data_IF_225131781027
#
_entry.id   IF_225131781027
#
_cell.length_a   1.000
_cell.length_b   1.000
_cell.length_c   1.000
_cell.angle_alpha   90.00
_cell.angle_beta   90.00
_cell.angle_gamma   90.00
#
_symmetry.space_group_name_H-M   'P 1'
#
loop_
_entity.id
_entity.type
_entity.pdbx_description
1 polymer ?
#
# COMPACT_ATOMS: atom_id res chain seq x y z
N UNK A 1 18.73 -16.96 19.22
CA UNK A 1 17.69 -17.40 17.98
C UNK A 1 18.94 -16.91 16.70
N UNK A 2 18.25 -15.68 16.44
CA UNK A 2 19.16 -14.83 15.67
C UNK A 2 20.73 -15.42 15.30
N UNK A 3 21.27 -15.30 16.01
CA UNK A 3 22.89 -15.66 16.00
C UNK A 3 23.02 -17.16 15.02
N UNK A 4 22.02 -18.09 15.00
CA UNK A 4 22.49 -19.34 14.76
C UNK A 4 21.36 -19.42 13.81
N UNK A 5 20.08 -18.48 13.40
CA UNK A 5 19.44 -18.83 12.01
C UNK A 5 19.19 -17.26 11.89
N UNK A 6 19.89 -16.96 11.36
CA UNK A 6 19.67 -14.78 10.83
C UNK A 6 18.61 -15.14 10.24
N UNK A 7 17.97 -15.72 8.88
CA UNK A 7 17.47 -15.69 7.65
C UNK A 7 16.06 -15.86 8.25
N UNK A 8 15.68 -16.79 9.19
CA UNK A 8 14.36 -16.85 10.07
C UNK A 8 13.61 -15.81 11.07
N UNK A 9 12.41 -15.70 10.22
CA UNK A 9 12.00 -14.19 11.32
C UNK A 9 11.38 -14.67 12.28
N UNK A 10 11.33 -13.88 13.30
CA UNK A 10 11.38 -14.29 14.59
C UNK A 10 10.21 -13.42 14.74
N UNK A 11 8.55 -14.26 15.07
CA UNK A 11 7.63 -13.00 15.72
C UNK A 11 7.40 -13.35 17.22
N UNK A 12 6.91 -12.28 17.52
CA UNK A 12 6.20 -12.34 19.23
C UNK A 12 5.01 -11.90 18.52
N UNK A 13 4.30 -12.85 19.12
CA UNK A 13 2.58 -12.66 19.68
C UNK A 13 2.53 -12.41 20.93
N UNK A 14 1.64 -11.17 21.38
CA UNK A 14 1.16 -10.94 23.04
C UNK A 14 -0.03 -11.00 23.10
N UNK A 15 -0.49 -10.84 23.93
CA UNK A 15 -2.20 -10.67 24.32
C UNK A 15 -2.34 -9.34 24.66
N UNK A 16 -3.20 -8.55 23.83
CA UNK A 16 -3.38 -7.10 24.35
C UNK A 16 -3.52 -6.71 25.65
N UNK A 17 -2.05 -6.18 26.40
CA UNK A 17 -2.30 -5.14 27.45
C UNK A 17 -1.70 -4.12 27.59
N UNK A 18 -2.21 -3.01 28.55
CA UNK A 18 -1.20 -1.75 28.49
C UNK A 18 0.24 -2.34 29.28
N UNK A 19 0.15 -3.26 29.91
CA UNK A 19 1.11 -3.92 30.82
C UNK A 19 2.27 -3.94 30.03
N UNK A 20 1.76 -5.30 29.41
CA UNK A 20 2.80 -5.78 28.40
C UNK A 20 3.41 -4.92 26.95
N UNK A 21 2.52 -3.99 26.72
CA UNK A 21 2.84 -3.11 25.86
C UNK A 21 3.86 -2.06 26.32
N UNK A 22 3.89 -1.56 27.62
CA UNK A 22 4.84 -1.20 28.62
C UNK A 22 6.01 -1.75 28.97
N UNK A 23 5.96 -3.26 29.30
CA UNK A 23 7.40 -4.19 29.55
C UNK A 23 8.06 -4.43 28.07
N UNK A 24 7.48 -4.30 26.67
CA UNK A 24 8.11 -4.80 25.30
C UNK A 24 8.46 -3.56 24.94
N UNK A 25 8.70 -2.50 25.14
CA UNK A 25 9.14 -1.06 24.99
C UNK A 25 10.24 -1.00 26.02
N UNK A 26 10.68 -1.88 26.85
CA UNK A 26 11.67 -1.81 28.15
C UNK A 26 12.68 -3.11 27.78
N UNK A 27 12.60 -4.27 26.49
CA UNK A 27 12.93 -5.04 26.59
C UNK A 27 14.29 -4.99 25.09
N UNK A 28 15.03 -5.59 25.39
CA UNK A 28 16.21 -6.09 24.44
C UNK A 28 15.39 -6.70 23.34
N UNK A 29 14.87 -6.14 21.96
CA UNK A 29 14.09 -6.81 20.83
C UNK A 29 14.49 -7.09 19.70
N UNK A 30 16.15 -6.52 19.98
CA UNK A 30 17.12 -6.60 18.86
C UNK A 30 16.85 -7.66 17.71
N UNK A 31 16.62 -8.77 18.41
CA UNK A 31 16.94 -10.24 17.88
C UNK A 31 14.96 -10.61 16.98
N UNK A 32 14.22 -9.44 17.56
CA UNK A 32 12.76 -9.80 16.63
C UNK A 32 12.57 -8.88 15.92
N UNK A 33 11.80 -10.02 14.85
CA UNK A 33 11.42 -8.90 13.70
C UNK A 33 10.02 -8.20 13.33
N UNK A 34 9.31 -8.90 14.62
CA UNK A 34 8.21 -7.79 14.77
C UNK A 34 7.25 -8.64 15.96
N UNK A 35 6.56 -7.49 16.28
CA UNK A 35 5.65 -8.26 17.82
C UNK A 35 4.30 -7.65 17.05
N UNK A 36 3.36 -8.30 17.42
CA UNK A 36 2.12 -8.12 17.33
C UNK A 36 1.53 -8.43 18.44
N UNK A 37 0.18 -7.69 18.60
CA UNK A 37 -1.00 -7.47 19.52
C UNK A 37 -2.07 -8.58 18.79
N UNK A 38 -2.35 -9.73 19.74
CA UNK A 38 -3.50 -10.89 19.41
C UNK A 38 -4.65 -10.14 20.27
N UNK A 39 -5.51 -9.91 19.12
CA UNK A 39 -6.99 -9.14 19.26
C UNK A 39 -7.89 -10.41 19.36
N UNK A 40 -8.07 -11.44 19.35
CA UNK A 40 -9.05 -12.08 19.12
C UNK A 40 -9.11 -12.52 17.82
N UNK A 41 -8.52 -11.87 17.17
CA UNK A 41 -8.80 -12.13 15.36
C UNK A 41 -7.90 -12.88 14.56
N UNK A 42 -8.46 -14.03 14.12
CA UNK A 42 -7.45 -15.51 13.28
C UNK A 42 -6.44 -14.67 12.13
N UNK A 43 -7.13 -14.15 11.19
CA UNK A 43 -7.06 -13.37 10.53
C UNK A 43 -5.55 -12.38 10.66
N UNK A 44 -5.17 -12.22 11.56
CA UNK A 44 -3.90 -11.70 11.93
C UNK A 44 -3.09 -12.84 11.62
N UNK A 45 -2.99 -14.15 12.05
CA UNK A 45 -2.02 -14.56 11.89
C UNK A 45 -1.96 -15.20 10.11
N UNK A 46 -2.76 -15.07 9.64
CA UNK A 46 -2.64 -14.43 7.79
C UNK A 46 -2.01 -13.54 7.23
N UNK A 47 -2.43 -12.24 7.98
CA UNK A 47 -1.62 -11.00 7.49
C UNK A 47 -0.22 -11.22 8.34
N UNK A 48 0.57 -11.88 9.57
CA UNK A 48 1.84 -11.89 10.31
C UNK A 48 2.28 -12.70 8.72
N UNK A 49 1.95 -13.93 8.38
CA UNK A 49 2.67 -14.67 7.54
C UNK A 49 2.85 -14.24 6.05
N UNK A 50 1.99 -13.54 5.43
CA UNK A 50 1.99 -12.77 4.28
C UNK A 50 2.85 -11.37 4.24
N UNK A 51 2.74 -10.82 5.46
CA UNK A 51 3.78 -9.21 5.79
C UNK A 51 5.38 -9.97 5.53
N UNK A 52 5.67 -11.43 6.17
CA UNK A 52 6.84 -11.65 6.26
C UNK A 52 6.92 -11.89 4.62
N UNK A 53 6.09 -12.72 4.16
CA UNK A 53 6.39 -13.04 2.94
C UNK A 53 6.51 -12.21 1.66
N UNK A 54 5.50 -11.22 2.24
CA UNK A 54 6.06 -9.92 1.24
C UNK A 54 7.21 -9.21 1.47
N UNK A 55 7.92 -9.20 2.67
CA UNK A 55 9.16 -8.44 2.77
C UNK A 55 10.36 -9.53 2.28
N UNK A 56 10.09 -11.04 2.47
CA UNK A 56 11.30 -11.88 1.75
C UNK A 56 11.42 -12.11 0.38
N UNK A 57 9.93 -11.89 -0.52
CA UNK A 57 9.95 -12.06 -1.66
C UNK A 57 10.41 -10.29 -2.44
N UNK A 58 10.03 -8.81 -1.90
CA UNK A 58 9.91 -7.71 -2.43
C UNK A 58 10.96 -7.29 -2.67
N UNK A 59 12.29 -7.86 -3.52
CA UNK A 59 13.21 -7.60 -4.17
C UNK A 59 12.98 -7.83 -5.67
N UNK A 60 12.52 -9.08 -5.72
CA UNK A 60 12.52 -10.15 -6.56
C UNK A 60 11.03 -9.36 -7.55
N UNK A 61 9.57 -9.19 -6.25
CA UNK A 61 8.94 -9.46 -7.41
C UNK A 61 8.24 -7.93 -6.89
N UNK A 62 9.07 -7.06 -6.89
CA UNK A 62 8.65 -5.25 -7.19
C UNK A 62 9.53 -4.82 -8.08
N UNK A 63 11.10 -5.27 -7.46
CA UNK A 63 12.30 -4.28 -9.02
C UNK A 63 12.10 -5.26 -9.90
N UNK A 64 11.90 -6.79 -9.88
CA UNK A 64 12.10 -7.70 -11.18
C UNK A 64 10.97 -7.98 -12.18
N UNK A 65 9.85 -8.39 -11.26
CA UNK A 65 8.49 -8.51 -11.90
C UNK A 65 7.20 -7.56 -11.87
N UNK A 66 7.58 -5.95 -11.48
CA UNK A 66 7.25 -5.01 -11.21
C UNK A 66 5.28 -4.70 -10.38
N UNK A 67 5.59 -5.88 -9.27
CA UNK A 67 4.29 -5.55 -8.41
C UNK A 67 4.11 -4.81 -8.06
N UNK A 68 3.21 -3.84 -7.58
CA UNK A 68 2.81 -2.91 -6.95
C UNK A 68 2.81 -2.83 -5.05
N UNK A 69 3.32 -2.09 -4.74
CA UNK A 69 3.42 -2.11 -2.83
C UNK A 69 2.38 -0.73 -2.30
N UNK A 70 1.75 -1.49 -1.61
CA UNK A 70 0.95 -0.41 -0.47
C UNK A 70 2.57 -0.57 1.05
N UNK A 71 2.41 0.78 1.21
CA UNK A 71 3.35 0.60 2.24
C UNK A 71 2.72 1.38 3.39
N UNK A 72 2.46 0.78 4.42
CA UNK A 72 1.99 0.97 5.56
C UNK A 72 2.64 1.94 6.93
N UNK A 73 2.38 2.74 7.38
CA UNK A 73 3.35 3.49 8.36
C UNK A 73 3.18 3.35 9.08
N UNK A 74 3.26 2.99 10.65
CA UNK A 74 2.64 2.86 11.77
C UNK A 74 3.83 2.02 12.88
N UNK A 75 3.61 2.36 13.99
CA UNK A 75 4.92 2.32 14.80
C UNK A 75 4.16 1.74 16.21
N UNK A 76 2.44 1.45 16.50
CA UNK A 76 1.86 1.54 17.23
C UNK A 76 1.65 -0.33 17.17
N UNK A 77 2.13 -1.03 17.91
CA UNK A 77 1.99 -2.50 17.66
C UNK A 77 0.16 -2.98 17.91
N UNK A 78 -0.29 -1.89 18.47
CA UNK A 78 -2.16 -2.09 18.55
C UNK A 78 -2.94 -2.17 17.53
N UNK A 79 -2.35 -0.50 16.75
CA UNK A 79 -2.79 -0.30 15.50
C UNK A 79 -2.56 -0.80 14.09
N UNK A 80 -1.05 -1.16 14.32
CA UNK A 80 -1.00 -1.91 12.88
C UNK A 80 -1.42 -3.59 12.37
N UNK A 81 -1.60 -4.35 14.30
CA UNK A 81 -1.89 -5.60 14.51
C UNK A 81 -3.83 -5.49 14.38
N UNK A 82 -4.11 -4.58 14.46
CA UNK A 82 -5.70 -4.23 13.63
C UNK A 82 -6.04 -4.08 12.03
N UNK A 83 -5.06 -2.91 11.56
CA UNK A 83 -5.08 -2.96 10.39
C UNK A 83 -4.86 -3.72 9.40
N UNK A 84 -3.31 -4.45 9.29
CA UNK A 84 -3.30 -5.04 8.63
C UNK A 84 -3.78 -6.56 8.16
N UNK A 85 -4.74 -7.32 8.91
CA UNK A 85 -5.83 -8.49 8.91
C UNK A 85 -6.41 -7.87 7.93
N UNK A 86 -7.05 -6.23 8.07
CA UNK A 86 -8.12 -5.49 7.16
C UNK A 86 -7.78 -5.68 5.66
N UNK A 87 -6.20 -4.76 5.60
CA UNK A 87 -5.37 -4.68 4.85
C UNK A 87 -5.12 -6.07 3.93
N UNK A 88 -5.07 -7.11 4.58
CA UNK A 88 -4.60 -8.10 3.31
C UNK A 88 -6.09 -8.97 3.20
N UNK A 89 -6.78 -9.26 4.25
CA UNK A 89 -8.04 -9.59 3.60
C UNK A 89 -8.62 -8.78 2.47
N UNK A 90 -8.81 -7.49 2.12
CA UNK A 90 -8.96 -6.88 1.29
C UNK A 90 -8.36 -6.95 -0.01
N UNK A 91 -6.92 -7.00 0.14
CA UNK A 91 -5.51 -7.25 -1.21
C UNK A 91 -6.18 -8.30 -1.41
N UNK A 92 -6.39 -9.44 -0.96
CA UNK A 92 -6.29 -11.17 -1.21
C UNK A 92 -7.75 -10.97 -1.86
N UNK A 93 -8.88 -10.58 -1.42
CA UNK A 93 -9.86 -10.60 -1.65
C UNK A 93 -10.26 -10.05 -3.61
N UNK A 94 -9.36 -8.40 -3.98
CA UNK A 94 -9.39 -7.95 -4.91
C UNK A 94 -8.53 -8.81 -5.90
N UNK A 95 -7.97 -9.78 -5.18
CA UNK A 95 -6.74 -10.63 -5.78
C UNK A 95 -7.59 -11.80 -6.14
N UNK A 96 -8.34 -12.28 -5.88
CA UNK A 96 -9.25 -13.69 -6.25
C UNK A 96 -10.06 -12.93 -7.08
N UNK A 97 -10.90 -11.72 -6.98
CA UNK A 97 -11.71 -11.17 -8.06
C UNK A 97 -11.07 -11.03 -9.35
N UNK A 98 -9.86 -10.89 -9.55
CA UNK A 98 -9.35 -10.43 -10.83
C UNK A 98 -8.89 -11.98 -11.33
N UNK A 99 -8.89 -13.00 -10.07
CA UNK A 99 -8.08 -14.22 -10.72
C UNK A 99 -9.19 -14.82 -11.03
N UNK A 100 -10.75 -14.83 -10.96
CA UNK A 100 -11.79 -15.25 -11.44
C UNK A 100 -11.98 -14.74 -13.02
N UNK A 101 -11.50 -14.14 -13.28
CA UNK A 101 -11.62 -13.65 -14.60
C UNK A 101 -10.34 -14.25 -15.91
N UNK A 102 -9.70 -15.07 -15.08
CA UNK A 102 -8.61 -15.84 -16.11
C UNK A 102 -8.99 -17.15 -16.82
N UNK A 103 -8.51 -16.78 -17.64
CA UNK A 103 -9.25 -17.98 -19.09
C UNK A 103 -8.76 -19.44 -18.79
N UNK A 104 -7.49 -19.87 -17.43
CA UNK A 104 -7.23 -20.74 -17.71
C UNK A 104 -5.66 -21.05 -15.93
N UNK A 105 -5.77 -21.97 -15.52
CA UNK A 105 -5.21 -21.87 -14.16
C UNK A 105 -4.14 -21.39 -14.46
N UNK A 106 -3.17 -21.15 -15.18
CA UNK A 106 -1.69 -20.76 -15.00
C UNK A 106 -2.26 -19.43 -14.94
N UNK A 107 -2.51 -18.47 -15.94
CA UNK A 107 -3.25 -17.01 -15.85
C UNK A 107 -3.11 -16.75 -14.44
N UNK A 108 -4.18 -17.87 -13.60
CA UNK A 108 -4.89 -17.54 -12.26
C UNK A 108 -4.53 -17.35 -11.59
N UNK A 109 -3.08 -18.51 -11.24
CA UNK A 109 -1.31 -18.43 -10.52
C UNK A 109 -0.76 -16.76 -10.68
N UNK A 110 -0.84 -16.80 -11.85
CA UNK A 110 0.21 -15.50 -12.27
C UNK A 110 -0.51 -14.23 -11.74
N UNK A 111 -1.90 -14.10 -11.45
CA UNK A 111 -2.66 -13.13 -11.19
C UNK A 111 -2.60 -12.68 -9.71
N UNK A 112 -2.45 -14.20 -9.35
CA UNK A 112 -2.46 -14.40 -7.34
C UNK A 112 -1.61 -13.78 -7.23
N UNK A 113 0.29 -14.24 -7.70
CA UNK A 113 1.59 -13.83 -7.88
C UNK A 113 1.44 -12.25 -8.01
N UNK A 114 0.69 -12.03 -8.57
CA UNK A 114 0.64 -10.29 -9.04
C UNK A 114 -0.07 -9.15 -8.01
N UNK A 115 -0.38 -9.98 -6.74
CA UNK A 115 -1.26 -9.06 -5.89
C UNK A 115 0.08 -8.00 -5.19
N UNK A 116 -0.58 -6.77 -5.03
CA UNK A 116 0.15 -5.85 -4.11
C UNK A 116 0.66 -6.16 -2.96
N UNK A 117 2.12 -6.14 -2.84
CA UNK A 117 2.52 -6.41 -1.53
C UNK A 117 2.23 -4.83 -0.34
N UNK A 118 2.26 -5.69 0.73
CA UNK A 118 2.29 -4.79 1.77
C UNK A 118 3.36 -4.30 2.48
N UNK A 119 4.11 -3.53 3.10
CA UNK A 119 5.45 -2.98 3.66
C UNK A 119 4.29 -2.82 5.11
N UNK A 120 5.35 -3.10 6.08
CA UNK A 120 5.21 -1.89 6.91
C UNK A 120 6.79 -1.83 7.27
N UNK A 121 6.26 0.24 7.74
CA UNK A 121 7.56 0.76 8.17
C UNK A 121 6.77 1.00 9.69
N UNK A 122 7.76 1.24 11.34
CA UNK A 122 7.67 1.45 11.94
C UNK A 122 8.41 2.72 12.24
N UNK A 123 9.29 3.10 11.66
CA UNK A 123 10.02 4.74 11.87
C UNK A 123 9.77 5.34 10.77
N UNK A 124 10.31 6.75 10.46
CA UNK A 124 10.68 7.41 9.50
C UNK A 124 11.93 7.18 8.70
N UNK A 125 12.47 6.29 9.21
CA UNK A 125 13.78 6.56 8.05
C UNK A 125 13.36 4.92 7.71
N UNK A 126 12.68 3.63 8.15
CA UNK A 126 12.68 2.90 7.46
C UNK A 126 11.29 3.31 6.38
N UNK A 127 10.10 4.04 6.85
CA UNK A 127 9.55 4.57 5.35
C UNK A 127 10.20 4.83 4.27
N UNK A 128 10.97 6.04 4.58
CA UNK A 128 11.73 6.64 3.21
C UNK A 128 12.69 5.66 2.51
N UNK A 129 13.46 4.91 3.91
CA UNK A 129 14.18 3.66 2.54
C UNK A 129 13.32 2.73 1.57
N UNK A 130 12.14 2.66 2.01
CA UNK A 130 10.92 1.64 1.59
C UNK A 130 10.68 2.62 -0.12
N UNK A 131 10.00 3.97 0.91
CA UNK A 131 9.48 4.78 -0.71
C UNK A 131 11.15 5.05 -1.82
N UNK A 132 12.25 5.48 -1.22
CA UNK A 132 13.27 5.78 -1.98
C UNK A 132 13.24 4.46 -3.14
N UNK A 133 13.41 3.34 -2.13
CA UNK A 133 13.82 2.14 -2.78
C UNK A 133 12.88 1.58 -4.01
N UNK A 134 11.62 1.53 -3.63
CA UNK A 134 10.23 1.60 -4.63
C UNK A 134 8.94 2.24 -4.98
N UNK A 135 9.83 3.79 -4.88
CA UNK A 135 8.60 4.74 -5.27
C UNK A 135 8.33 4.60 -6.65
N UNK A 136 9.02 3.90 -7.67
CA UNK A 136 8.43 3.55 -8.75
C UNK A 136 7.17 2.54 -9.01
N UNK A 137 6.91 1.77 -8.02
CA UNK A 137 6.02 0.75 -7.94
C UNK A 137 4.83 0.82 -6.95
N UNK A 138 5.24 1.87 -5.98
CA UNK A 138 4.26 2.45 -5.36
C UNK A 138 2.67 2.84 -5.80
N UNK A 139 1.68 2.01 -4.66
CA UNK A 139 0.85 2.07 -5.41
C UNK A 139 -0.72 2.89 -4.94
N UNK A 140 0.32 3.46 -3.55
CA UNK A 140 -0.08 3.90 -1.88
C UNK A 140 0.22 3.50 -0.67
N UNK A 141 -0.04 5.09 -0.02
CA UNK A 141 0.58 4.83 1.19
C UNK A 141 -0.97 5.13 2.25
N UNK A 142 -0.45 4.53 3.45
CA UNK A 142 -1.00 4.34 3.98
C UNK A 142 -0.39 4.98 5.84
N UNK A 143 -0.28 6.30 6.73
CA UNK A 143 0.47 6.72 7.63
C UNK A 143 -0.09 7.28 8.58
N UNK A 144 0.07 7.22 9.66
CA UNK A 144 0.24 7.62 10.90
C UNK A 144 0.72 8.71 10.95
N UNK A 145 0.34 10.07 11.38
CA UNK A 145 0.62 11.30 11.90
C UNK A 145 2.07 11.19 12.92
N UNK A 146 2.10 10.52 13.87
CA UNK A 146 3.05 10.62 15.17
C UNK A 146 3.24 9.18 15.39
N UNK A 147 4.94 8.82 14.78
CA UNK A 147 5.68 7.58 14.86
C UNK A 147 7.42 8.01 15.32
N UNK A 148 8.18 7.55 15.14
CA UNK A 148 9.59 7.33 15.48
C UNK A 148 10.47 7.98 14.26
N UNK A 149 10.93 9.14 14.49
CA UNK A 149 11.93 9.55 13.64
C UNK A 149 13.44 9.80 14.86
N UNK A 150 14.28 9.90 14.13
CA UNK A 150 15.84 9.88 14.60
C UNK A 150 16.11 8.91 15.92
N UNK A 151 15.20 8.23 16.66
CA UNK A 151 15.27 7.42 17.51
C UNK A 151 14.16 8.13 18.91
N UNK A 152 13.24 9.20 18.66
CA UNK A 152 12.41 9.70 19.47
C UNK A 152 10.68 9.96 18.58
N UNK A 153 10.01 9.86 19.02
CA UNK A 153 8.39 10.02 19.11
C UNK A 153 8.02 11.30 18.56
N UNK A 154 8.28 11.62 17.29
CA UNK A 154 7.99 12.92 16.60
C UNK A 154 6.57 12.90 15.96
N UNK A 155 5.32 13.94 17.05
CA UNK A 155 4.03 14.09 16.59
C UNK A 155 3.74 14.21 15.19
N UNK A 156 4.51 14.94 14.31
CA UNK A 156 4.48 15.52 12.80
C UNK A 156 5.27 14.45 11.74
N UNK A 157 6.12 13.22 12.70
CA UNK A 157 6.66 12.69 11.18
C UNK A 157 5.75 12.03 10.03
N UNK A 158 4.78 11.88 10.12
CA UNK A 158 3.76 11.54 8.80
C UNK A 158 3.56 12.34 8.03
N UNK A 159 2.95 13.63 8.53
CA UNK A 159 2.75 15.09 7.67
C UNK A 159 4.79 15.20 6.93
N UNK A 160 5.49 15.15 7.74
CA UNK A 160 6.86 15.58 6.93
C UNK A 160 7.18 14.30 5.98
N UNK A 161 6.73 12.97 6.59
CA UNK A 161 7.10 12.21 5.41
C UNK A 161 6.00 12.48 4.26
N UNK A 162 4.66 12.48 4.55
CA UNK A 162 3.62 12.82 3.27
C UNK A 162 4.57 13.95 2.40
N UNK A 163 4.43 14.75 2.97
CA UNK A 163 5.36 16.57 2.34
C UNK A 163 6.33 15.74 2.01
N UNK A 164 7.18 14.92 2.12
CA UNK A 164 8.51 14.81 0.85
C UNK A 164 7.92 13.94 -0.07
N UNK A 165 6.91 12.72 0.23
CA UNK A 165 6.35 12.20 -0.91
C UNK A 165 5.64 13.17 -1.94
N UNK A 166 4.55 13.94 -1.45
CA UNK A 166 3.99 14.56 -1.91
C UNK A 166 5.24 15.55 -3.23
N UNK A 167 6.03 15.93 -2.75
CA UNK A 167 7.47 16.76 -3.12
C UNK A 167 7.58 16.22 -4.33
N UNK A 168 7.84 14.58 -4.73
CA UNK A 168 8.53 13.84 -5.68
C UNK A 168 7.21 13.07 -6.48
N UNK A 169 6.22 13.20 -5.46
CA UNK A 169 5.25 12.61 -6.47
C UNK A 169 3.78 13.01 -5.80
N UNK A 170 3.08 14.12 -7.04
CA UNK A 170 2.13 14.69 -6.78
C UNK A 170 0.65 14.17 -6.68
N UNK A 171 0.75 13.06 -7.68
CA UNK A 171 -0.28 12.01 -7.30
C UNK A 171 -0.50 10.82 -6.85
N UNK A 172 0.78 10.23 -5.84
CA UNK A 172 0.65 9.04 -5.22
C UNK A 172 -0.68 8.93 -4.09
N UNK A 173 -1.46 8.00 -4.52
CA UNK A 173 -2.94 8.26 -3.71
C UNK A 173 -1.92 7.77 -1.82
N UNK A 174 -2.39 8.81 -0.80
CA UNK A 174 -1.84 9.26 0.16
C UNK A 174 -3.61 9.12 1.41
N UNK A 175 -2.78 8.29 2.15
CA UNK A 175 -4.38 8.14 3.14
C UNK A 175 -3.45 8.63 4.83
N UNK A 176 -3.70 9.27 5.19
CA UNK A 176 -3.27 9.68 6.73
C UNK A 176 -4.13 9.84 7.61
N UNK A 177 -3.93 8.85 8.96
CA UNK A 177 -4.62 8.24 10.22
C UNK A 177 -4.11 9.01 11.34
N UNK A 178 -4.90 9.47 11.88
CA UNK A 178 -4.46 10.20 13.04
C UNK A 178 -5.90 10.17 14.18
N UNK A 179 -5.54 10.23 15.42
CA UNK A 179 -6.51 10.03 16.84
C UNK A 179 -7.03 11.60 16.88
N UNK A 180 -6.19 12.78 16.36
CA UNK A 180 -6.60 14.12 16.76
C UNK A 180 -6.78 14.72 15.02
N UNK A 181 -8.23 14.75 15.17
CA UNK A 181 -8.89 15.47 14.14
C UNK A 181 -8.03 16.77 13.11
N UNK A 182 -7.89 17.86 14.47
CA UNK A 182 -6.75 18.34 13.65
C UNK A 182 -5.91 18.43 12.59
N UNK A 183 -5.35 17.34 12.26
CA UNK A 183 -4.68 16.66 11.14
C UNK A 183 -4.96 16.60 10.09
N UNK A 184 -6.53 16.45 9.83
CA UNK A 184 -7.28 16.80 8.91
C UNK A 184 -6.46 17.61 7.90
N UNK A 185 -6.69 19.05 8.39
CA UNK A 185 -6.21 19.94 7.60
C UNK A 185 -5.11 20.02 7.04
N UNK A 186 -4.13 19.46 7.82
CA UNK A 186 -2.87 19.24 7.11
C UNK A 186 -3.43 18.13 5.82
N UNK A 187 -4.11 17.34 6.12
CA UNK A 187 -3.91 15.98 5.00
C UNK A 187 -4.80 16.64 3.78
N UNK A 188 -5.54 17.16 3.99
CA UNK A 188 -6.15 18.42 2.83
C UNK A 188 -5.39 18.94 2.40
N UNK A 189 -4.09 19.93 2.56
CA UNK A 189 -3.49 20.84 2.14
C UNK A 189 -2.32 19.78 1.50
N UNK A 190 -2.06 18.33 1.37
CA UNK A 190 -1.47 17.62 1.21
C UNK A 190 -2.17 16.65 0.34
N UNK A 191 -3.26 16.72 -0.62
CA UNK A 191 -4.61 16.31 -1.27
C UNK A 191 -3.90 14.81 -0.48
N UNK A 192 -4.52 14.41 0.60
CA UNK A 192 -4.63 13.11 1.10
C UNK A 192 -5.53 12.88 1.88
N UNK A 193 -6.70 11.79 1.78
CA UNK A 193 -7.50 11.05 2.45
C UNK A 193 -7.01 10.98 3.98
N UNK A 194 -7.99 11.38 4.98
CA UNK A 194 -7.98 11.42 6.21
C UNK A 194 -9.09 10.32 6.61
N UNK A 195 -8.26 9.60 7.65
CA UNK A 195 -9.08 8.70 8.77
C UNK A 195 -8.69 8.47 9.93
N UNK A 196 -10.01 8.87 11.02
CA UNK A 196 -9.55 9.07 12.23
C UNK A 196 -9.86 7.67 12.49
N UNK A 197 -8.76 7.33 13.63
CA UNK A 197 -8.25 5.92 14.24
C UNK A 197 -9.23 5.78 15.24
N UNK A 198 -9.60 7.05 15.84
CA UNK A 198 -10.81 7.03 17.10
C UNK A 198 -12.51 6.43 16.52
N UNK A 199 -12.63 6.48 15.45
CA UNK A 199 -13.82 6.02 14.52
C UNK A 199 -14.46 4.12 14.42
N UNK A 200 -15.67 3.70 14.99
CA UNK A 200 -15.89 2.46 15.31
C UNK A 200 -15.76 1.97 13.97
N UNK A 201 -15.70 2.80 12.80
CA UNK A 201 -15.88 1.79 11.21
C UNK A 201 -14.63 2.05 11.05
N UNK A 202 -13.25 2.33 11.52
CA UNK A 202 -12.17 2.48 10.46
C UNK A 202 -12.06 1.50 9.78
N UNK A 203 -12.30 0.25 10.21
CA UNK A 203 -11.66 -1.03 9.28
C UNK A 203 -12.79 -0.69 7.78
N UNK A 204 -13.83 -0.13 7.98
CA UNK A 204 -15.16 0.02 6.69
C UNK A 204 -14.22 1.39 6.04
N UNK A 205 -14.01 2.34 6.61
CA UNK A 205 -13.85 3.59 6.24
C UNK A 205 -12.24 3.33 5.18
N UNK A 206 -11.12 2.71 6.20
CA UNK A 206 -10.11 2.10 5.33
C UNK A 206 -10.24 2.22 4.05
N UNK A 207 -11.53 0.83 3.87
CA UNK A 207 -11.50 -0.08 3.11
C UNK A 207 -12.04 0.74 1.62
N UNK A 208 -13.28 1.43 2.27
CA UNK A 208 -14.02 2.32 1.31
C UNK A 208 -12.58 3.00 0.31
N UNK A 209 -11.94 3.56 1.38
CA UNK A 209 -10.88 4.91 1.05
C UNK A 209 -9.95 4.08 -0.17
N UNK A 210 -9.35 3.15 0.18
CA UNK A 210 -8.26 2.36 -0.68
C UNK A 210 -8.84 2.05 -1.75
N UNK A 211 -9.79 1.68 -1.51
CA UNK A 211 -10.66 1.27 -2.84
C UNK A 211 -11.12 2.55 -3.90
N UNK A 212 -11.57 3.87 -3.30
CA UNK A 212 -11.62 4.72 -4.38
C UNK A 212 -9.95 5.41 -4.46
N UNK A 213 -9.22 5.24 -3.57
CA UNK A 213 -7.79 5.96 -4.34
C UNK A 213 -6.74 5.11 -5.00
N UNK A 214 -6.68 3.80 -4.55
CA UNK A 214 -5.92 3.14 -4.89
C UNK A 214 -6.22 1.98 -6.34
N UNK A 215 -7.27 2.55 -6.76
CA UNK A 215 -7.78 1.61 -8.09
C UNK A 215 -7.29 0.23 -8.19
N UNK A 216 -7.80 -0.68 -7.69
CA UNK A 216 -7.24 -2.17 -7.96
C UNK A 216 -8.05 -2.15 -9.01
N UNK A 217 -6.57 -2.60 -10.24
CA UNK A 217 -7.17 -3.76 -11.45
C UNK A 217 -7.87 -2.81 -12.26
N UNK A 218 -7.86 -1.41 -11.94
CA UNK A 218 -8.33 -0.42 -13.05
C UNK A 218 -7.57 0.45 -13.63
N UNK A 219 -7.82 1.25 -14.49
CA UNK A 219 -6.70 2.90 -15.20
C UNK A 219 -7.47 3.83 -15.08
N UNK A 220 -7.94 4.35 -14.16
CA UNK A 220 -8.31 5.73 -14.33
C UNK A 220 -7.81 7.31 -14.75
N UNK A 221 -8.44 7.27 -15.88
CA UNK A 221 -8.25 8.60 -16.22
C UNK A 221 -8.55 9.85 -15.94
N UNK A 222 -8.01 10.79 -15.50
CA UNK A 222 -8.46 11.91 -14.53
C UNK A 222 -8.22 13.17 -15.50
N UNK A 223 -9.07 14.19 -15.20
CA UNK A 223 -8.72 15.93 -16.07
C UNK A 223 -7.91 16.34 -15.14
N UNK A 224 -6.79 16.52 -15.41
CA UNK A 224 -5.79 17.69 -15.03
C UNK A 224 -6.50 18.80 -14.18
N UNK A 225 -7.51 19.33 -14.88
CA UNK A 225 -7.75 20.94 -14.64
C UNK A 225 -8.77 20.52 -13.40
N UNK A 226 -10.02 19.61 -13.27
CA UNK A 226 -10.52 19.18 -12.46
C UNK A 226 -10.66 18.37 -11.85
N UNK A 227 -9.55 17.44 -11.70
CA UNK A 227 -9.81 16.20 -11.14
C UNK A 227 -10.36 15.43 -11.23
N UNK A 228 -11.56 15.09 -11.83
CA UNK A 228 -12.41 14.60 -12.14
C UNK A 228 -12.26 13.48 -12.98
N UNK A 229 -12.99 11.79 -12.69
CA UNK A 229 -12.68 11.09 -13.20
C UNK A 229 -12.92 10.89 -15.09
N UNK A 230 -12.46 10.53 -16.12
CA UNK A 230 -12.37 10.64 -17.45
C UNK A 230 -13.53 9.66 -17.51
N UNK A 231 -12.67 8.88 -17.58
CA UNK A 231 -12.94 7.18 -18.14
C UNK A 231 -11.72 6.15 -16.80
N UNK A 232 -12.74 4.83 -16.49
CA UNK A 232 -11.70 3.65 -15.92
C UNK A 232 -11.75 2.78 -16.98
N UNK A 233 -10.69 2.39 -17.33
CA UNK A 233 -10.16 1.21 -18.21
C UNK A 233 -10.06 0.07 -17.40
N UNK A 234 -10.72 -1.13 -17.60
CA UNK A 234 -10.36 -2.79 -16.68
C UNK A 234 -9.56 -3.56 -17.75
N UNK A 235 -9.41 -3.18 -18.95
CA UNK A 235 -8.80 -4.15 -20.14
C UNK A 235 -8.17 -3.50 -20.80
N UNK A 236 -7.22 -4.20 -22.18
CA UNK A 236 -7.04 -3.81 -22.70
C UNK A 236 -7.94 -3.20 -24.34
N UNK A 237 -9.34 -4.04 -24.63
CA UNK A 237 -10.11 -3.95 -24.95
C UNK A 237 -10.82 -2.63 -24.64
N UNK A 238 -11.42 -2.31 -23.22
CA UNK A 238 -11.81 -1.30 -22.89
C UNK A 238 -10.96 0.46 -23.43
N UNK A 239 -9.74 -0.04 -23.52
CA UNK A 239 -8.54 0.82 -23.46
C UNK A 239 -9.28 1.04 -25.51
N UNK A 240 -8.93 0.18 -26.07
CA UNK A 240 -9.45 0.59 -27.30
C UNK A 240 -10.96 1.06 -28.01
N UNK A 241 -11.71 1.02 -26.99
CA UNK A 241 -13.11 0.91 -26.95
C UNK A 241 -13.06 2.33 -26.77
N UNK A 242 -12.31 3.07 -26.05
CA UNK A 242 -12.49 4.40 -25.12
C UNK A 242 -10.93 5.49 -25.31
N UNK A 243 -10.20 5.01 -26.29
CA UNK A 243 -9.33 5.84 -27.11
C UNK A 243 -9.18 7.38 -26.91
N UNK A 244 -10.45 7.57 -28.03
CA UNK A 244 -11.05 8.38 -28.91
C UNK A 244 -11.29 9.56 -27.86
N UNK A 245 -12.06 9.25 -26.45
CA UNK A 245 -12.25 9.68 -25.22
C UNK A 245 -11.29 10.04 -24.26
N UNK A 246 -10.08 10.30 -24.44
CA UNK A 246 -9.17 10.20 -23.67
C UNK A 246 -8.04 10.72 -23.75
N UNK A 247 -8.00 12.31 -23.28
CA UNK A 247 -7.39 13.44 -23.60
C UNK A 247 -5.68 13.40 -23.69
N UNK A 248 -4.80 13.66 -24.37
CA UNK A 248 -3.41 13.68 -24.69
C UNK A 248 -2.58 14.21 -22.89
N UNK A 249 -3.42 14.91 -22.52
CA UNK A 249 -2.58 16.41 -21.10
C UNK A 249 -3.85 15.27 -20.05
N UNK A 250 -4.41 14.14 -20.15
CA UNK A 250 -5.00 13.36 -18.83
C UNK A 250 -4.22 12.83 -17.69
N UNK A 251 -4.20 13.18 -16.40
CA UNK A 251 -3.16 12.43 -16.14
C UNK A 251 -4.00 10.84 -15.72
N UNK A 252 -2.36 9.53 -15.65
CA UNK A 252 -3.10 8.40 -15.52
C UNK A 252 -3.38 8.15 -13.68
N UNK A 253 -4.38 8.12 -13.27
CA UNK A 253 -4.39 7.42 -12.07
C UNK A 253 -4.57 5.96 -12.01
N UNK A 254 -3.45 5.28 -11.01
CA UNK A 254 -3.32 3.94 -10.88
C UNK A 254 -2.77 2.91 -12.03
N UNK A 255 -1.80 2.75 -12.28
CA UNK A 255 -1.40 1.45 -13.54
C UNK A 255 -1.83 0.28 -12.70
N UNK A 256 -2.80 -0.52 -13.20
CA UNK A 256 -2.50 -1.87 -12.57
C UNK A 256 -2.78 -3.03 -13.90
N UNK A 257 -1.82 -3.87 -14.04
CA UNK A 257 -2.04 -5.16 -14.68
C UNK A 257 -2.86 -5.30 -16.18
N UNK A 258 -2.23 -5.12 -17.33
CA UNK A 258 -2.76 -5.22 -18.85
C UNK A 258 -2.34 -6.78 -19.07
N UNK A 259 -3.37 -6.81 -19.36
CA UNK A 259 -3.50 -8.78 -19.61
C UNK A 259 -3.24 -8.84 -21.23
N UNK A 260 -2.59 -9.14 -21.84
CA UNK A 260 -2.02 -9.46 -23.14
C UNK A 260 -2.69 -9.96 -23.95
N UNK A 261 -3.31 -10.19 -25.05
CA UNK A 261 -3.92 -11.26 -25.90
C UNK A 261 -3.39 -12.33 -25.97
N UNK A 262 -2.09 -12.78 -25.83
CA UNK A 262 -1.39 -13.54 -25.45
C UNK A 262 -1.39 -14.49 -24.62
N UNK A 263 -1.99 -14.11 -23.35
CA UNK A 263 -2.24 -14.38 -21.85
C UNK A 263 -0.68 -13.93 -21.32
N UNK A 264 0.35 -13.05 -21.49
CA UNK A 264 1.26 -12.70 -20.83
C UNK A 264 0.72 -11.29 -20.33
N UNK A 265 1.04 -10.86 -18.65
CA UNK A 265 0.70 -10.07 -17.69
C UNK A 265 2.04 -8.96 -17.71
N UNK A 266 1.76 -7.93 -17.96
CA UNK A 266 2.57 -6.56 -17.68
C UNK A 266 1.70 -5.75 -16.98
N UNK A 267 2.32 -5.97 -15.42
CA UNK A 267 1.65 -4.77 -14.33
C UNK A 267 2.61 -3.14 -14.89
N UNK A 268 2.21 -2.48 -15.68
CA UNK A 268 2.65 -1.28 -16.08
C UNK A 268 2.08 -0.36 -14.53
N UNK A 269 3.53 0.47 -14.09
CA UNK A 269 3.50 1.35 -13.54
C UNK A 269 3.72 2.49 -14.19
N UNK A 270 2.49 3.42 -14.15
CA UNK A 270 2.25 4.74 -14.56
C UNK A 270 2.11 5.93 -13.22
N UNK A 271 3.32 5.70 -12.81
CA UNK A 271 3.35 7.27 -12.05
C UNK A 271 3.88 8.17 -13.14
N UNK A 272 3.19 8.94 -13.73
CA UNK A 272 3.98 10.03 -14.91
C UNK A 272 3.27 11.09 -14.63
N UNK A 273 3.80 12.27 -14.16
CA UNK A 273 3.49 14.11 -14.00
C UNK A 273 3.54 14.60 -16.03
N UNK A 274 3.54 13.80 -16.83
CA UNK A 274 4.03 13.77 -18.58
C UNK A 274 3.17 13.38 -19.18
N UNK A 275 2.78 13.83 -20.22
CA UNK A 275 1.53 13.55 -20.97
C UNK A 275 2.68 12.61 -22.06
N UNK A 276 2.16 11.30 -21.80
CA UNK A 276 2.37 10.19 -22.51
C UNK A 276 1.65 10.05 -24.06
N UNK A 277 2.12 10.12 -25.47
CA UNK A 277 1.55 9.84 -26.48
C UNK A 277 1.34 8.19 -26.24
N UNK A 278 0.16 8.25 -26.31
CA UNK A 278 -0.30 6.49 -26.37
C UNK A 278 1.23 5.44 -27.84
N UNK A 279 1.65 5.83 -28.31
CA UNK A 279 2.40 5.55 -29.40
C UNK A 279 3.84 5.63 -28.60
N UNK A 280 4.08 5.68 -27.22
CA UNK A 280 5.03 5.47 -26.37
C UNK A 280 5.05 4.18 -25.35
N UNK A 281 3.60 3.37 -25.71
CA UNK A 281 3.24 2.09 -24.40
C UNK A 281 4.55 1.26 -25.19
N UNK A 282 4.90 0.68 -24.55
CA UNK A 282 5.77 -0.55 -25.27
C UNK A 282 4.54 -2.00 -25.54
N UNK A 283 4.33 -2.11 -26.58
CA UNK A 283 3.72 -3.28 -27.11
C UNK A 283 4.28 -4.43 -26.80
#
# INVERSE_FOLDING_TARGET
MKRLYPYIPIVVLTPFSHEVSRRIAKEDLSGVDYVFSWLGNVDLLVAIIKLIEDKMNAEVDITSVGVQLILLVEDSIRFYSSILPNLYNFVLKQSQIFSTEALNDHERMLRMRGRPKVMLARTYEEAMQIYEKYSGNMLGIVSDVSFVRAGEKDKKAGIKFCTYVRSCDPYLPLIIESSERENQKEAIKLNASFLDKNSKKLPVDLRKTILKNFGFGDFTFINPNTGEPIVTIKNLKDLQDNIDIIPDDSLYYHASRITYPDGSIRVLFFLWPKPCSLDKLPI
#
